data_IF_661931134396
#
_entry.id   IF_661931134396
#
_cell.length_a   1.000
_cell.length_b   1.000
_cell.length_c   1.000
_cell.angle_alpha   90.00
_cell.angle_beta   90.00
_cell.angle_gamma   90.00
#
_symmetry.space_group_name_H-M   'P 1'
#
loop_
_entity.id
_entity.type
_entity.pdbx_description
1 polymer ?
#
# COMPACT_ATOMS: atom_id res chain seq x y z
N UNK A 1 -12.96 -47.19 -75.45
CA UNK A 1 -13.27 -45.51 -75.56
C UNK A 1 -13.55 -45.17 -73.48
N UNK A 2 -15.15 -45.78 -73.52
CA UNK A 2 -15.66 -45.43 -72.64
C UNK A 2 -14.76 -45.63 -70.81
N UNK A 3 -14.15 -46.55 -70.33
CA UNK A 3 -13.71 -46.91 -69.02
C UNK A 3 -12.20 -46.26 -68.53
N UNK A 4 -11.80 -45.35 -69.98
CA UNK A 4 -10.13 -44.38 -69.61
C UNK A 4 -10.88 -43.33 -68.90
N UNK A 5 -11.73 -42.67 -70.08
CA UNK A 5 -12.74 -41.63 -69.66
C UNK A 5 -13.36 -41.22 -68.38
N UNK A 6 -13.58 -42.79 -67.64
CA UNK A 6 -14.46 -43.12 -66.52
C UNK A 6 -13.22 -43.00 -65.31
N UNK A 7 -12.37 -43.25 -65.62
CA UNK A 7 -10.97 -43.86 -64.37
C UNK A 7 -10.59 -41.99 -64.56
N UNK A 8 -10.41 -41.34 -65.30
CA UNK A 8 -10.04 -39.55 -65.46
C UNK A 8 -10.71 -39.04 -64.59
N UNK A 9 -12.03 -38.83 -64.70
CA UNK A 9 -13.29 -38.55 -64.06
C UNK A 9 -13.32 -38.86 -62.59
N UNK A 10 -13.32 -39.81 -62.18
CA UNK A 10 -13.48 -40.40 -61.00
C UNK A 10 -11.93 -39.77 -60.41
N UNK A 11 -10.64 -39.79 -61.15
CA UNK A 11 -9.17 -39.34 -60.41
C UNK A 11 -9.61 -37.89 -60.31
N UNK A 12 -9.93 -37.14 -60.99
CA UNK A 12 -10.54 -35.46 -61.01
C UNK A 12 -11.57 -35.51 -59.98
N UNK A 13 -12.12 -36.18 -59.40
CA UNK A 13 -13.55 -35.71 -58.67
C UNK A 13 -12.63 -36.03 -57.15
N UNK A 14 -11.42 -37.01 -56.84
CA UNK A 14 -10.54 -37.68 -55.84
C UNK A 14 -10.10 -36.30 -55.30
N UNK A 15 -8.88 -35.68 -56.54
CA UNK A 15 -8.40 -34.46 -56.48
C UNK A 15 -8.77 -33.43 -56.24
N UNK A 16 -9.82 -33.07 -56.46
CA UNK A 16 -11.18 -32.02 -55.97
C UNK A 16 -11.36 -32.00 -54.75
N UNK A 17 -12.03 -33.24 -54.36
CA UNK A 17 -12.42 -33.36 -53.16
C UNK A 17 -11.02 -33.26 -52.24
N UNK A 18 -9.70 -33.59 -52.56
CA UNK A 18 -8.45 -34.01 -51.63
C UNK A 18 -8.83 -32.31 -51.33
N UNK A 19 -8.23 -31.65 -52.68
CA UNK A 19 -7.87 -29.92 -52.28
C UNK A 19 -8.80 -28.98 -51.60
N UNK A 20 -10.15 -29.67 -51.42
CA UNK A 20 -11.10 -28.74 -50.90
C UNK A 20 -11.16 -28.88 -49.53
N UNK A 21 -10.61 -30.35 -48.87
CA UNK A 21 -10.30 -30.76 -47.57
C UNK A 21 -9.17 -29.75 -46.99
N UNK A 22 -8.23 -30.12 -48.13
CA UNK A 22 -6.40 -29.07 -47.23
C UNK A 22 -6.90 -27.18 -47.14
N UNK A 23 -8.02 -26.93 -47.97
CA UNK A 23 -8.36 -25.85 -47.94
C UNK A 23 -9.63 -25.37 -46.69
N UNK A 24 -10.23 -26.22 -46.38
CA UNK A 24 -11.08 -26.37 -44.98
C UNK A 24 -10.00 -26.13 -43.89
N UNK A 25 -9.21 -27.07 -43.84
CA UNK A 25 -8.15 -27.21 -43.03
C UNK A 25 -7.36 -25.77 -42.85
N UNK A 26 -7.01 -25.34 -43.71
CA UNK A 26 -6.23 -24.26 -43.65
C UNK A 26 -7.44 -23.17 -43.06
N UNK A 27 -8.39 -22.87 -43.37
CA UNK A 27 -9.10 -22.58 -43.07
C UNK A 27 -9.66 -21.93 -41.40
N UNK A 28 -9.45 -23.09 -41.08
CA UNK A 28 -9.68 -23.55 -39.56
C UNK A 28 -8.89 -23.79 -38.65
N UNK A 29 -7.30 -23.63 -39.54
CA UNK A 29 -6.14 -23.25 -38.51
C UNK A 29 -6.18 -21.73 -38.54
N UNK A 30 -6.18 -21.16 -39.31
CA UNK A 30 -6.13 -19.57 -39.89
C UNK A 30 -7.22 -19.15 -38.50
N UNK A 31 -8.52 -19.73 -38.58
CA UNK A 31 -9.13 -19.19 -38.10
C UNK A 31 -9.07 -19.73 -36.32
N UNK A 32 -7.98 -20.81 -36.22
CA UNK A 32 -7.93 -20.91 -34.61
C UNK A 32 -6.64 -20.07 -33.86
N UNK A 33 -5.58 -19.80 -35.61
CA UNK A 33 -4.64 -18.43 -35.12
C UNK A 33 -5.15 -17.42 -34.85
N UNK A 34 -5.91 -16.56 -35.38
CA UNK A 34 -6.83 -15.83 -35.33
C UNK A 34 -7.51 -15.66 -34.06
N UNK A 35 -8.09 -16.71 -33.58
CA UNK A 35 -8.95 -16.45 -32.37
C UNK A 35 -8.38 -16.65 -31.05
N UNK A 36 -7.13 -17.12 -31.64
CA UNK A 36 -6.10 -17.56 -29.95
C UNK A 36 -4.99 -16.35 -29.95
N UNK A 37 -4.42 -15.37 -30.72
CA UNK A 37 -4.10 -14.50 -31.21
C UNK A 37 -5.32 -13.17 -30.51
N UNK A 38 -6.71 -13.13 -30.97
CA UNK A 38 -7.71 -11.65 -30.27
C UNK A 38 -7.84 -12.70 -29.09
N UNK A 39 -7.99 -13.50 -28.54
CA UNK A 39 -8.03 -14.31 -27.09
C UNK A 39 -6.90 -13.92 -26.28
N UNK A 40 -5.50 -13.61 -26.57
CA UNK A 40 -4.59 -13.43 -25.70
C UNK A 40 -4.48 -11.83 -26.14
N UNK A 41 -4.88 -11.17 -27.07
CA UNK A 41 -4.96 -9.41 -27.00
C UNK A 41 -6.25 -9.45 -25.64
N UNK A 42 -7.34 -9.86 -26.05
CA UNK A 42 -8.03 -9.78 -24.90
C UNK A 42 -7.80 -9.98 -22.95
N UNK A 43 -7.07 -11.55 -23.04
CA UNK A 43 -6.58 -11.57 -21.93
C UNK A 43 -5.27 -10.65 -21.47
N UNK A 44 -4.67 -10.03 -22.11
CA UNK A 44 -3.67 -9.24 -22.33
C UNK A 44 -4.26 -7.77 -21.80
N UNK A 45 -5.47 -6.95 -22.72
CA UNK A 45 -6.25 -5.95 -22.17
C UNK A 45 -7.07 -6.11 -20.42
N UNK A 46 -7.41 -7.29 -20.47
CA UNK A 46 -8.27 -7.84 -18.66
C UNK A 46 -6.89 -7.96 -17.88
N UNK A 47 -5.66 -8.35 -18.56
CA UNK A 47 -4.79 -8.07 -17.39
C UNK A 47 -4.87 -6.06 -16.57
N UNK A 48 -5.95 -5.92 -15.81
CA UNK A 48 -5.54 -5.45 -14.86
C UNK A 48 -4.09 -5.34 -14.65
N UNK A 49 -3.04 -4.67 -14.45
CA UNK A 49 -1.89 -4.27 -14.01
C UNK A 49 -2.59 -3.74 -12.78
N UNK A 50 -2.44 -4.76 -12.30
CA UNK A 50 -2.80 -4.73 -10.42
C UNK A 50 -1.42 -3.59 -10.07
N UNK A 51 -2.61 -2.64 -9.99
CA UNK A 51 -1.81 -0.98 -9.42
C UNK A 51 -0.79 -1.36 -8.84
N UNK A 52 0.93 -1.12 -8.79
CA UNK A 52 1.42 -1.69 -7.81
C UNK A 52 0.84 -0.61 -6.43
N UNK A 53 0.91 -1.31 -4.84
CA UNK A 53 0.45 -0.78 -4.04
C UNK A 53 2.05 0.59 -4.11
N UNK A 54 2.00 1.62 -4.43
CA UNK A 54 2.73 2.77 -3.67
C UNK A 54 3.02 3.10 -2.29
N UNK A 55 1.81 2.78 -1.78
CA UNK A 55 2.37 3.15 0.09
C UNK A 55 1.62 2.38 0.74
N UNK A 56 2.10 1.61 2.03
CA UNK A 56 1.36 1.02 2.86
C UNK A 56 1.39 1.88 3.94
N UNK A 57 0.24 2.22 4.29
CA UNK A 57 -0.09 2.67 5.64
C UNK A 57 -0.74 1.86 6.68
N UNK A 58 0.44 1.88 8.12
CA UNK A 58 0.35 0.99 9.35
C UNK A 58 -0.70 1.98 9.89
N UNK A 59 -1.98 1.30 10.94
CA UNK A 59 -2.11 1.67 11.78
C UNK A 59 -1.74 1.24 13.05
N UNK A 60 -0.78 1.62 13.50
CA UNK A 60 -0.23 0.97 14.75
C UNK A 60 -1.25 0.47 16.29
N UNK A 61 -0.56 -0.37 16.83
CA UNK A 61 -1.69 -1.34 17.47
C UNK A 61 -2.99 -2.19 16.79
N UNK A 62 -4.04 -2.19 17.96
CA UNK A 62 -5.45 -2.57 17.49
C UNK A 62 -5.28 -4.10 17.99
N UNK A 63 -6.54 -4.59 17.97
CA UNK A 63 -7.06 -5.69 18.76
C UNK A 63 -7.13 -5.63 20.45
N UNK A 64 -6.32 -6.45 21.19
CA UNK A 64 -5.96 -6.76 22.60
C UNK A 64 -4.55 -5.65 22.99
N UNK A 65 -3.97 -4.89 21.67
CA UNK A 65 -3.08 -4.22 21.93
C UNK A 65 -3.95 -2.26 21.96
N UNK A 66 -4.30 -1.96 23.22
CA UNK A 66 -4.43 -0.88 22.65
C UNK A 66 -3.62 0.56 22.55
N UNK A 67 -2.23 0.21 22.52
CA UNK A 67 -1.92 1.24 22.70
C UNK A 67 -1.17 1.95 23.76
N UNK A 68 -1.34 3.10 23.91
CA UNK A 68 -1.43 3.92 25.16
C UNK A 68 -2.45 4.16 25.57
N UNK A 69 -3.30 4.18 26.30
CA UNK A 69 -4.29 4.89 27.04
C UNK A 69 -3.82 6.30 27.81
N UNK A 70 -4.60 7.14 26.67
CA UNK A 70 -4.44 8.48 27.11
C UNK A 70 -5.47 9.30 28.15
N UNK A 71 -5.31 10.61 28.09
CA UNK A 71 -6.22 11.74 28.97
C UNK A 71 -7.79 10.83 28.23
N UNK A 72 -8.67 10.65 29.19
CA UNK A 72 -10.04 11.00 28.99
C UNK A 72 -10.09 9.36 28.47
N UNK A 73 -9.62 8.28 28.63
CA UNK A 73 -9.62 7.14 27.93
C UNK A 73 -9.41 7.20 26.52
N UNK A 74 -8.70 7.63 26.46
CA UNK A 74 -8.78 7.68 24.44
C UNK A 74 -7.45 6.83 24.42
N UNK A 75 -8.10 5.90 23.57
CA UNK A 75 -7.29 5.14 23.48
C UNK A 75 -6.28 4.85 21.75
N UNK A 76 -5.03 4.93 21.84
CA UNK A 76 -4.13 5.10 20.87
C UNK A 76 -4.51 4.17 19.62
N UNK A 77 -5.08 2.73 19.38
CA UNK A 77 -5.02 2.12 18.38
C UNK A 77 -6.69 2.98 17.78
N UNK A 78 -7.45 3.26 18.56
CA UNK A 78 -8.66 3.98 18.13
C UNK A 78 -8.42 5.13 16.97
N UNK A 79 -7.68 5.77 17.41
CA UNK A 79 -7.13 7.43 17.08
C UNK A 79 -5.95 7.11 15.81
N UNK A 80 -5.14 5.73 15.77
CA UNK A 80 -4.48 5.37 14.50
C UNK A 80 -4.99 5.08 13.55
N UNK A 81 -5.92 3.90 13.81
CA UNK A 81 -6.73 3.83 12.88
C UNK A 81 -8.02 4.73 12.50
N UNK A 82 -8.49 5.85 12.56
CA UNK A 82 -9.43 6.63 12.41
C UNK A 82 -8.31 7.98 11.61
N UNK A 83 -6.98 8.43 11.75
CA UNK A 83 -6.53 8.90 11.04
C UNK A 83 -5.87 8.42 9.78
N UNK A 84 -5.18 6.74 9.93
CA UNK A 84 -5.16 6.31 8.97
C UNK A 84 -5.86 6.03 7.65
N UNK A 85 -7.14 5.85 8.13
CA UNK A 85 -8.30 5.98 7.05
C UNK A 85 -8.78 7.23 6.41
N UNK A 86 -8.42 8.11 7.01
CA UNK A 86 -8.70 9.95 6.46
C UNK A 86 -7.12 10.03 5.74
N UNK A 87 -6.05 9.82 5.81
CA UNK A 87 -4.92 9.49 4.66
C UNK A 87 -5.32 8.66 3.78
N UNK A 88 -5.61 7.31 3.90
CA UNK A 88 -5.94 6.84 3.14
C UNK A 88 -6.62 7.72 2.17
N UNK A 89 -7.73 7.93 2.33
CA UNK A 89 -9.02 8.57 1.25
C UNK A 89 -8.52 10.01 0.98
N UNK A 90 -7.62 10.67 1.54
CA UNK A 90 -6.92 11.57 1.05
C UNK A 90 -5.83 11.41 -0.47
N UNK A 91 -5.29 10.13 -0.03
CA UNK A 91 -3.88 10.03 -0.94
C UNK A 91 -4.85 9.26 -2.30
N UNK A 92 -6.25 8.85 -2.02
CA UNK A 92 -7.03 8.38 -3.11
C UNK A 92 -7.70 9.28 -4.30
N UNK A 93 -7.57 10.45 -3.66
CA UNK A 93 -8.11 12.07 -4.22
C UNK A 93 -6.95 12.21 -5.56
N UNK A 94 -6.02 12.23 -4.77
CA UNK A 94 -4.71 12.40 -5.34
C UNK A 94 -4.17 11.12 -6.12
N UNK A 95 -5.16 10.01 -6.54
CA UNK A 95 -4.56 8.71 -7.12
C UNK A 95 -3.55 7.92 -6.79
N UNK A 96 -3.25 8.20 -5.71
CA UNK A 96 -1.99 7.09 -4.74
C UNK A 96 -2.33 6.21 -4.91
N UNK A 97 -1.86 5.02 -4.72
CA UNK A 97 -2.44 3.46 -4.19
C UNK A 97 -1.87 3.55 -2.84
N UNK A 98 -2.40 3.16 -1.78
CA UNK A 98 -2.01 2.95 -0.81
C UNK A 98 -3.09 1.52 -0.26
N UNK A 99 -2.43 1.18 0.87
CA UNK A 99 -3.36 -0.29 1.21
C UNK A 99 -2.82 -0.05 3.03
N UNK A 100 -4.17 -0.52 3.61
CA UNK A 100 -3.88 -0.74 5.27
C UNK A 100 -3.83 -1.96 5.74
N UNK A 101 -2.45 -2.27 6.39
CA UNK A 101 -2.03 -3.49 6.95
C UNK A 101 -3.64 -3.41 8.07
N UNK A 102 -4.45 -2.94 8.73
CA UNK A 102 -5.72 -3.08 9.38
C UNK A 102 -6.58 -2.19 8.70
N UNK A 103 -7.73 -2.58 8.47
CA UNK A 103 -9.26 -1.49 8.79
C UNK A 103 -10.48 -2.03 9.25
N UNK A 104 -10.17 -2.79 10.22
CA UNK A 104 -11.03 -2.82 11.92
C UNK A 104 -10.22 -2.70 13.25
N UNK A 105 -10.61 -2.66 14.01
CA UNK A 105 -10.24 -2.68 15.59
C UNK A 105 -10.03 -4.46 15.95
N UNK A 106 -8.78 -4.86 14.86
CA UNK A 106 -8.15 -6.25 15.09
C UNK A 106 -6.20 -6.05 14.95
N UNK A 107 -5.68 -6.86 15.40
CA UNK A 107 -4.21 -7.01 15.32
C UNK A 107 -4.04 -7.98 14.23
N UNK A 108 -2.88 -7.76 13.41
CA UNK A 108 -2.89 -9.01 12.07
C UNK A 108 -1.91 -10.25 12.98
N UNK A 109 -2.15 -10.85 13.98
CA UNK A 109 -1.79 -11.87 14.11
C UNK A 109 -2.51 -12.98 14.02
N UNK A 110 -1.91 -13.99 14.05
CA UNK A 110 -2.85 -15.36 13.56
C UNK A 110 -3.96 -16.12 14.21
N UNK A 111 -4.16 -15.69 15.13
CA UNK A 111 -5.60 -15.49 16.39
C UNK A 111 -6.58 -14.78 16.29
N UNK A 112 -6.15 -13.37 15.60
CA UNK A 112 -7.26 -12.66 15.36
C UNK A 112 -7.44 -11.62 16.32
N UNK A 113 -6.43 -12.10 17.59
CA UNK A 113 -6.66 -11.78 19.23
C UNK A 113 -5.77 -10.71 19.61
N UNK A 114 -4.85 -10.36 18.73
CA UNK A 114 -3.66 -9.71 19.13
C UNK A 114 -2.87 -10.08 20.48
N UNK A 115 -3.05 -11.56 20.94
CA UNK A 115 -2.66 -11.56 22.21
C UNK A 115 -1.30 -11.66 22.33
N UNK A 116 -0.54 -11.95 20.88
CA UNK A 116 0.62 -11.63 20.84
C UNK A 116 1.34 -10.53 20.59
N UNK A 117 1.91 -9.49 21.01
CA UNK A 117 2.55 -8.37 20.36
C UNK A 117 3.15 -8.60 19.31
N UNK A 118 3.97 -9.73 19.61
CA UNK A 118 5.30 -10.32 18.65
C UNK A 118 5.11 -10.63 17.32
N UNK A 119 3.78 -11.31 17.45
CA UNK A 119 3.27 -11.65 16.16
C UNK A 119 2.94 -11.24 15.30
N UNK A 120 1.83 -10.08 15.89
CA UNK A 120 1.31 -8.81 15.11
C UNK A 120 2.02 -8.25 14.83
N UNK A 121 3.44 -7.94 15.41
CA UNK A 121 4.26 -6.68 14.13
C UNK A 121 5.36 -7.32 13.27
N UNK A 122 5.65 -9.15 14.09
CA UNK A 122 6.12 -10.01 12.57
C UNK A 122 4.86 -10.14 11.66
N UNK A 123 4.03 -10.18 11.27
CA UNK A 123 3.12 -9.95 10.44
C UNK A 123 2.55 -8.50 9.60
N UNK A 124 3.00 -7.44 10.53
CA UNK A 124 3.12 -6.28 9.75
C UNK A 124 3.99 -6.28 8.93
N UNK A 125 5.42 -7.05 8.91
CA UNK A 125 6.70 -6.93 8.79
C UNK A 125 6.30 -7.80 7.22
N UNK A 126 5.94 -8.83 7.60
CA UNK A 126 5.91 -9.40 6.44
C UNK A 126 4.82 -8.84 5.70
N UNK A 127 3.78 -8.80 5.74
CA UNK A 127 3.05 -8.25 4.65
C UNK A 127 3.25 -6.83 3.91
N UNK A 128 4.61 -5.68 4.94
CA UNK A 128 5.07 -4.96 4.48
C UNK A 128 6.25 -5.44 3.43
N UNK A 129 6.94 -6.45 3.27
CA UNK A 129 8.36 -6.99 3.13
C UNK A 129 7.41 -7.76 1.46
N UNK A 130 6.27 -8.43 1.87
CA UNK A 130 5.58 -9.17 0.63
C UNK A 130 5.33 -8.13 -0.18
N UNK A 131 4.40 -7.55 0.25
CA UNK A 131 4.10 -6.23 -0.86
C UNK A 131 5.31 -5.14 -1.74
N UNK A 132 6.22 -5.10 -0.65
CA UNK A 132 7.24 -4.20 -1.48
C UNK A 132 6.69 -2.72 -2.19
N UNK A 133 6.08 -1.63 -1.22
CA UNK A 133 5.90 -0.49 -1.29
C UNK A 133 6.58 -0.10 -1.35
N UNK A 134 6.74 1.21 -2.27
CA UNK A 134 7.24 2.41 -2.50
C UNK A 134 7.82 3.25 -1.14
N UNK A 135 6.93 3.39 -0.13
CA UNK A 135 6.93 4.01 1.35
C UNK A 135 5.87 3.22 2.10
N UNK A 136 6.67 2.72 2.88
CA UNK A 136 5.64 2.46 4.47
C UNK A 136 5.49 3.69 5.49
N UNK A 137 3.99 4.23 5.64
CA UNK A 137 4.09 5.17 6.50
C UNK A 137 3.36 4.46 7.82
N UNK A 138 3.49 4.68 9.27
CA UNK A 138 3.01 3.98 10.18
C UNK A 138 2.79 5.21 11.27
N UNK A 139 0.95 4.93 11.45
CA UNK A 139 0.32 6.30 11.98
C UNK A 139 0.32 5.96 13.48
N UNK A 140 0.68 6.62 14.75
CA UNK A 140 0.74 6.66 16.12
C UNK A 140 0.61 7.70 16.71
N UNK A 141 0.51 7.47 18.17
CA UNK A 141 -0.01 8.61 18.68
C UNK A 141 1.32 8.98 20.29
N UNK A 142 2.30 9.63 20.66
CA UNK A 142 3.11 9.26 21.58
C UNK A 142 2.57 9.52 22.62
N UNK A 143 3.44 9.56 23.84
CA UNK A 143 3.68 9.75 25.26
C UNK A 143 4.65 9.74 26.22
N UNK A 144 4.45 10.86 26.97
CA UNK A 144 5.67 11.36 27.65
C UNK A 144 5.38 11.51 28.89
N UNK A 145 6.29 11.36 30.21
CA UNK A 145 5.54 11.77 31.57
C UNK A 145 5.48 12.84 31.87
N UNK A 146 6.27 13.73 31.10
CA UNK A 146 5.92 15.53 31.68
C UNK A 146 4.88 15.75 30.62
N UNK A 147 3.49 15.96 31.19
CA UNK A 147 2.09 16.85 30.22
C UNK A 147 2.56 18.04 29.18
N UNK A 148 3.30 19.09 29.37
CA UNK A 148 3.86 20.09 28.68
C UNK A 148 4.78 19.50 27.50
N UNK A 149 5.13 18.20 27.58
CA UNK A 149 5.76 17.59 26.16
C UNK A 149 4.69 17.61 24.94
N UNK A 150 4.82 18.09 23.99
CA UNK A 150 3.98 18.25 22.86
C UNK A 150 4.57 18.14 21.33
N UNK A 151 3.65 18.01 20.24
CA UNK A 151 4.14 18.21 18.88
C UNK A 151 4.43 17.01 18.08
N UNK A 152 4.17 16.80 17.21
CA UNK A 152 4.06 15.89 15.95
C UNK A 152 5.94 15.44 16.03
N UNK A 153 6.28 13.88 15.80
CA UNK A 153 7.23 13.68 15.45
C UNK A 153 7.41 12.86 14.60
N UNK A 154 7.89 12.85 13.60
CA UNK A 154 8.18 11.55 12.73
C UNK A 154 9.83 10.81 13.29
N UNK A 155 9.65 9.80 13.06
CA UNK A 155 10.68 8.66 13.31
C UNK A 155 11.29 7.39 12.33
N UNK A 156 12.45 7.55 12.06
CA UNK A 156 13.10 6.71 11.44
C UNK A 156 14.05 6.04 11.49
N UNK A 157 14.57 4.97 11.02
CA UNK A 157 15.83 3.85 11.01
C UNK A 157 17.10 4.69 11.11
N UNK A 158 17.96 4.27 11.93
CA UNK A 158 19.36 5.47 11.93
C UNK A 158 20.13 5.01 10.77
N UNK A 159 20.40 3.90 9.95
CA UNK A 159 20.86 3.31 9.15
C UNK A 159 20.10 3.59 7.73
N UNK A 160 19.10 4.13 7.24
CA UNK A 160 18.22 4.25 6.44
C UNK A 160 18.42 5.92 5.73
N UNK A 161 18.99 6.35 4.78
CA UNK A 161 19.14 7.23 3.99
C UNK A 161 18.14 8.09 3.99
N UNK A 162 17.07 7.13 3.22
CA UNK A 162 15.74 6.85 2.28
C UNK A 162 14.61 7.14 3.16
N UNK A 163 14.76 6.76 4.45
CA UNK A 163 13.77 6.99 5.68
C UNK A 163 14.23 8.07 6.39
N UNK A 164 15.58 8.46 6.37
CA UNK A 164 15.95 9.80 7.02
C UNK A 164 15.02 10.83 5.74
N UNK A 165 15.35 10.79 4.83
CA UNK A 165 14.91 12.07 3.62
C UNK A 165 13.48 11.80 3.91
N UNK A 166 12.68 11.12 3.67
CA UNK A 166 10.99 10.80 3.88
C UNK A 166 10.58 11.30 5.11
N UNK A 167 11.36 11.19 6.49
CA UNK A 167 10.80 11.46 7.51
C UNK A 167 11.14 13.26 7.75
N UNK A 168 12.09 13.50 7.16
CA UNK A 168 12.12 15.16 6.83
C UNK A 168 10.98 15.52 6.17
N UNK A 169 10.59 14.75 4.91
CA UNK A 169 9.37 15.57 4.24
C UNK A 169 8.31 15.67 4.88
N UNK A 170 8.33 14.55 6.05
CA UNK A 170 6.71 14.06 6.39
C UNK A 170 7.02 15.41 8.23
N UNK A 171 7.77 15.66 8.43
CA UNK A 171 7.88 16.06 9.17
C UNK A 171 7.59 17.54 9.18
N UNK A 172 8.20 17.96 8.16
CA UNK A 172 8.02 19.70 7.23
C UNK A 172 6.45 19.69 7.01
N UNK A 173 5.67 18.87 6.57
CA UNK A 173 4.27 18.62 6.34
C UNK A 173 3.38 18.88 7.30
N UNK A 174 3.93 17.87 8.53
CA UNK A 174 3.39 18.53 10.11
C UNK A 174 3.35 19.55 10.71
N UNK A 175 4.72 20.29 10.43
CA UNK A 175 4.68 21.47 10.87
C UNK A 175 4.09 22.82 10.27
N UNK A 176 3.62 22.11 8.66
CA UNK A 176 2.52 22.95 8.67
C UNK A 176 1.57 23.83 9.13
N UNK A 177 0.76 22.26 9.72
CA UNK A 177 -0.51 22.70 10.34
C UNK A 177 -0.35 23.10 12.07
N UNK A 178 1.14 22.79 12.13
CA UNK A 178 1.02 23.15 13.88
C UNK A 178 2.92 24.13 13.89
N UNK A 179 2.87 25.02 13.43
CA UNK A 179 3.94 26.34 13.40
C UNK A 179 4.64 26.43 14.86
N UNK A 180 4.02 25.96 15.68
CA UNK A 180 4.56 25.96 17.11
C UNK A 180 5.31 24.73 17.29
N UNK A 181 5.31 23.76 16.74
CA UNK A 181 5.87 22.03 16.20
C UNK A 181 7.25 22.44 16.34
N UNK A 182 8.24 22.53 16.78
CA UNK A 182 10.14 22.95 16.13
C UNK A 182 10.29 21.34 16.45
N UNK A 183 9.76 20.14 16.50
CA UNK A 183 10.44 18.93 16.64
C UNK A 183 11.30 18.75 15.56
N UNK A 184 11.91 18.06 15.24
CA UNK A 184 12.84 17.24 14.07
C UNK A 184 12.63 15.99 14.16
N UNK A 185 12.78 15.25 12.30
CA UNK A 185 12.46 14.06 12.43
C UNK A 185 14.31 13.27 13.48
N UNK A 186 13.34 11.90 13.66
CA UNK A 186 14.46 11.53 14.68
C UNK A 186 14.93 9.98 14.08
N UNK A 187 16.50 9.90 14.36
CA UNK A 187 16.69 8.62 14.42
C UNK A 187 16.20 7.80 15.19
N UNK A 188 16.05 6.50 14.88
CA UNK A 188 15.81 5.46 15.95
C UNK A 188 16.19 4.23 15.89
N UNK A 189 17.04 3.32 16.83
CA UNK A 189 17.40 2.66 16.44
C UNK A 189 16.82 0.78 17.14
N UNK A 190 15.61 1.37 17.80
CA UNK A 190 15.04 0.12 18.50
C UNK A 190 13.37 -0.19 17.98
N UNK A 191 12.91 0.42 17.59
CA UNK A 191 11.71 0.20 16.90
C UNK A 191 11.73 -1.00 15.84
N UNK A 192 10.80 -1.97 16.60
CA UNK A 192 11.06 -3.32 15.66
C UNK A 192 10.52 -2.81 14.41
N UNK A 193 9.31 -1.87 13.56
CA UNK A 193 9.40 -2.10 12.42
C UNK A 193 10.19 -1.50 11.55
N UNK A 194 10.72 -0.26 11.75
CA UNK A 194 11.76 0.71 11.56
C UNK A 194 12.96 -0.14 10.85
N UNK A 195 13.02 -1.77 11.71
CA UNK A 195 14.46 -2.33 11.71
C UNK A 195 14.34 -3.78 10.88
N UNK A 196 13.20 -3.78 10.58
CA UNK A 196 12.53 -5.00 9.92
C UNK A 196 12.33 -4.59 8.31
N UNK A 197 11.58 -3.63 8.02
CA UNK A 197 10.92 -3.60 6.43
C UNK A 197 12.24 -3.52 5.64
N UNK A 198 12.09 -3.99 4.56
CA UNK A 198 13.27 -3.42 3.78
C UNK A 198 12.96 -2.56 2.82
N UNK A 199 12.01 -1.41 2.95
CA UNK A 199 11.52 -0.20 2.36
C UNK A 199 11.11 0.47 2.73
N UNK A 200 11.72 2.10 1.82
CA UNK A 200 11.72 3.15 2.91
C UNK A 200 10.80 3.34 4.04
N UNK A 201 10.28 3.48 5.53
CA UNK A 201 9.74 3.26 6.42
C UNK A 201 10.13 4.12 7.52
N UNK A 202 8.58 5.21 8.25
CA UNK A 202 8.87 6.28 8.67
C UNK A 202 7.18 5.74 9.95
N UNK A 203 7.96 6.04 11.33
CA UNK A 203 6.56 5.95 12.18
C UNK A 203 6.32 7.97 12.70
N UNK A 204 5.04 7.87 12.10
CA UNK A 204 4.38 9.16 12.09
C UNK A 204 3.80 9.26 13.68
N UNK A 205 4.34 10.03 14.85
CA UNK A 205 3.93 10.65 15.71
C UNK A 205 3.04 11.63 15.82
N UNK A 206 1.62 11.73 15.90
CA UNK A 206 0.89 12.97 15.69
C UNK A 206 0.90 13.67 16.55
N UNK A 207 1.17 13.11 17.80
CA UNK A 207 0.86 14.38 19.34
C UNK A 207 1.13 13.54 20.21
N UNK A 208 0.94 14.13 21.33
CA UNK A 208 1.23 13.14 22.57
C UNK A 208 -0.50 13.29 23.26
N UNK A 209 -0.70 11.92 23.55
CA UNK A 209 -1.99 11.37 24.08
C UNK A 209 -1.88 11.57 25.87
N UNK A 210 -0.28 12.04 26.22
CA UNK A 210 -0.55 12.98 27.88
C UNK A 210 -0.56 13.86 27.74
N UNK A 211 -0.47 15.19 27.17
CA UNK A 211 -0.99 16.88 26.65
C UNK A 211 -2.07 16.62 26.40
N UNK A 212 -2.59 17.52 27.61
CA UNK A 212 -4.52 17.87 28.14
C UNK A 212 -4.91 18.31 26.34
N UNK A 213 -4.02 19.19 25.98
CA UNK A 213 -4.86 19.96 24.68
C UNK A 213 -4.62 19.23 23.34
N UNK A 214 -3.38 18.30 23.14
CA UNK A 214 -3.21 17.35 21.92
C UNK A 214 -4.13 16.26 22.32
N UNK A 215 -4.22 15.99 23.25
CA UNK A 215 -5.37 14.68 23.48
C UNK A 215 -7.03 15.51 23.29
N UNK A 216 -7.25 16.30 23.74
CA UNK A 216 -8.60 16.85 22.96
C UNK A 216 -8.52 17.32 21.73
N UNK A 217 -7.33 17.89 20.80
CA UNK A 217 -7.68 17.87 19.51
C UNK A 217 -7.29 16.91 18.71
N UNK A 218 -6.73 15.54 19.17
CA UNK A 218 -6.71 14.20 18.40
C UNK A 218 -7.79 13.79 18.93
N UNK A 219 -8.35 13.71 19.59
CA UNK A 219 -10.11 13.03 19.93
C UNK A 219 -11.07 13.90 18.91
N UNK A 220 -10.81 15.18 18.52
CA UNK A 220 -11.82 15.16 17.57
C UNK A 220 -11.55 15.15 15.81
N UNK A 221 -11.97 15.18 15.11
CA UNK A 221 -12.06 14.32 13.93
C UNK A 221 -11.74 15.66 12.71
N UNK A 222 -11.90 17.17 13.03
CA UNK A 222 -11.59 18.34 12.24
C UNK A 222 -9.66 18.17 12.76
N UNK A 223 -9.38 17.80 13.39
CA UNK A 223 -7.74 18.25 13.77
C UNK A 223 -7.24 16.68 12.74
N UNK A 224 -8.27 15.50 13.29
CA UNK A 224 -7.74 14.04 12.43
C UNK A 224 -7.39 14.61 11.27
N UNK A 225 -8.30 15.30 10.65
CA UNK A 225 -8.32 15.31 9.17
C UNK A 225 -7.46 16.37 8.94
N UNK A 226 -7.00 17.61 9.74
CA UNK A 226 -5.76 18.31 9.29
C UNK A 226 -4.16 17.34 9.20
N UNK A 227 -4.15 16.51 10.04
CA UNK A 227 -3.06 15.73 10.37
C UNK A 227 -3.32 14.56 9.51
N UNK A 228 -3.96 14.22 8.45
CA UNK A 228 -4.85 12.87 7.46
C UNK A 228 -4.06 14.31 6.30
N UNK A 229 -4.87 15.51 6.43
CA UNK A 229 -4.23 16.11 4.84
C UNK A 229 -2.79 16.34 5.06
N UNK A 230 -2.19 16.57 5.90
CA UNK A 230 -1.00 17.04 6.37
C UNK A 230 0.46 15.85 6.06
N UNK A 231 -0.29 14.91 6.39
CA UNK A 231 0.27 13.29 6.18
C UNK A 231 0.27 12.67 4.43
N UNK A 232 -0.89 12.85 4.10
CA UNK A 232 -1.10 12.95 2.71
C UNK A 232 -0.40 13.52 1.44
N UNK A 233 -0.24 14.92 1.92
CA UNK A 233 0.75 15.81 1.51
C UNK A 233 2.20 15.54 1.25
N UNK A 234 2.66 15.29 2.29
CA UNK A 234 4.12 14.57 2.98
C UNK A 234 4.33 13.72 1.73
N UNK A 235 3.19 13.13 2.16
CA UNK A 235 3.49 11.46 1.84
C UNK A 235 3.60 11.31 -0.13
N UNK A 236 2.81 12.09 -0.58
CA UNK A 236 3.43 12.60 -2.55
C UNK A 236 4.35 13.40 -2.86
N UNK A 237 5.13 14.26 -1.85
CA UNK A 237 6.30 14.88 -2.05
C UNK A 237 7.32 13.62 -2.14
N UNK A 238 7.48 12.44 -0.59
CA UNK A 238 8.02 11.60 -0.53
C UNK A 238 8.21 10.35 -1.48
N UNK A 239 7.02 10.06 -2.25
CA UNK A 239 6.78 9.51 -3.73
C UNK A 239 7.67 10.20 -4.81
N UNK A 240 7.39 11.85 -5.15
CA UNK A 240 8.45 12.33 -6.14
C UNK A 240 9.81 12.39 -5.56
N UNK A 241 10.15 12.35 -4.72
CA UNK A 241 11.79 12.50 -4.06
C UNK A 241 11.93 10.65 -4.38
N UNK A 242 11.27 10.05 -3.86
CA UNK A 242 12.03 8.45 -3.77
C UNK A 242 11.61 8.20 -5.62
N UNK A 243 11.04 8.69 -6.48
CA UNK A 243 11.16 8.33 -7.67
C UNK A 243 12.25 9.02 -8.33
N UNK A 244 12.70 10.23 -8.32
CA UNK A 244 13.65 11.13 -8.49
C UNK A 244 15.09 10.38 -8.16
N UNK A 245 15.41 10.49 -7.03
CA UNK A 245 16.81 10.05 -5.55
C UNK A 245 16.82 8.60 -5.39
N UNK A 246 15.49 7.97 -4.98
CA UNK A 246 15.70 6.62 -4.46
C UNK A 246 16.62 5.30 -5.54
N UNK A 247 16.92 4.70 -5.06
CA UNK A 247 18.05 3.91 -5.76
C UNK A 247 16.92 2.49 -5.41
#
# INVERSE_FOLDING_TARGET
MNKKISEIVKRGKTIFKSKIKWILALILLTGCIYGSYTLSRYTEADQVEAKQVQVILDAGHGGSDPGKIGLNNLLEKDINLAITEKVKKCLEKEKITAELTRKEDKGLGITGDGSKKTEDMQARVKMINETKPVLTVSIHQNSYEDPEIHGAQVFYYSHSREGEAVAKILQESLQEIDPENHRQAKANETYYLLRRTKVPTVIVECGFLTNPEEAEKLSGEEYQEQVAEAVAKGIAKCLEYLNEYGN
#
